data_IF_544759337623
#
_entry.id   IF_544759337623
#
_cell.length_a   1.000
_cell.length_b   1.000
_cell.length_c   1.000
_cell.angle_alpha   90.00
_cell.angle_beta   90.00
_cell.angle_gamma   90.00
#
_symmetry.space_group_name_H-M   'P 1'
#
loop_
_entity.id
_entity.type
_entity.pdbx_description
1 polymer ?
#
# COMPACT_ATOMS: atom_id res chain seq x y z
N UNK A 1 -24.30 -32.70 19.30
CA UNK A 1 -25.52 -33.09 19.73
C UNK A 1 -26.59 -32.46 19.38
N UNK A 2 -27.72 -33.17 19.00
CA UNK A 2 -28.88 -32.95 18.09
C UNK A 2 -29.55 -31.20 18.44
N UNK A 3 -29.96 -30.46 17.78
CA UNK A 3 -30.35 -29.32 17.93
C UNK A 3 -31.66 -29.66 18.77
N UNK A 4 -32.76 -28.10 19.12
CA UNK A 4 -34.32 -28.36 18.77
C UNK A 4 -34.64 -28.92 17.55
N UNK A 5 -36.01 -29.38 17.79
CA UNK A 5 -36.81 -29.84 16.45
C UNK A 5 -35.65 -30.65 15.61
N UNK A 6 -34.90 -31.11 15.76
CA UNK A 6 -34.31 -32.17 15.16
C UNK A 6 -34.84 -34.03 15.70
N UNK A 7 -35.60 -34.68 14.58
CA UNK A 7 -35.55 -35.87 14.85
C UNK A 7 -33.80 -37.02 14.94
N UNK A 8 -33.57 -37.89 15.67
CA UNK A 8 -32.67 -38.61 15.87
C UNK A 8 -33.15 -39.55 16.02
N UNK A 9 -31.67 -40.75 14.97
CA UNK A 9 -31.81 -41.83 15.61
C UNK A 9 -31.01 -42.60 16.81
N UNK A 10 -31.97 -42.68 17.81
CA UNK A 10 -31.40 -43.45 18.97
C UNK A 10 -30.99 -45.19 18.86
N UNK A 11 -29.54 -45.86 19.07
CA UNK A 11 -29.12 -46.66 19.71
C UNK A 11 -29.00 -46.96 20.48
N UNK A 12 -28.96 -48.21 21.08
CA UNK A 12 -28.70 -48.66 22.66
C UNK A 12 -27.43 -49.06 22.63
N UNK A 13 -26.43 -48.81 23.45
CA UNK A 13 -25.32 -49.96 23.58
C UNK A 13 -25.48 -51.01 24.58
N UNK A 14 -25.34 -52.40 23.04
CA UNK A 14 -25.44 -53.46 23.92
C UNK A 14 -26.83 -53.80 24.25
N UNK A 15 -27.39 -52.59 23.69
CA UNK A 15 -28.89 -53.23 23.83
C UNK A 15 -29.64 -52.75 25.04
N UNK A 16 -28.87 -51.89 25.84
CA UNK A 16 -29.45 -51.52 27.13
C UNK A 16 -30.20 -50.13 26.88
N UNK A 17 -31.52 -50.55 27.40
CA UNK A 17 -32.59 -49.34 26.89
C UNK A 17 -31.89 -48.01 27.64
N UNK A 18 -30.90 -47.98 28.67
CA UNK A 18 -30.84 -47.11 29.71
C UNK A 18 -29.32 -46.46 28.85
N UNK A 19 -29.28 -46.82 28.27
CA UNK A 19 -27.56 -46.29 27.75
C UNK A 19 -28.05 -45.87 26.30
N UNK A 20 -28.34 -44.90 26.16
CA UNK A 20 -28.77 -44.25 25.01
C UNK A 20 -27.70 -43.92 24.27
N UNK A 21 -27.69 -43.95 22.73
CA UNK A 21 -26.43 -43.31 22.05
C UNK A 21 -27.39 -42.67 20.62
N UNK A 22 -27.32 -41.09 19.88
CA UNK A 22 -27.80 -41.03 19.53
C UNK A 22 -26.54 -40.88 18.34
N UNK A 23 -26.96 -41.64 16.91
CA UNK A 23 -26.26 -42.30 16.34
C UNK A 23 -26.31 -41.40 14.57
N UNK A 24 -27.59 -40.64 14.52
CA UNK A 24 -27.87 -40.00 13.29
C UNK A 24 -28.82 -39.13 13.68
N UNK A 25 -29.07 -37.68 12.76
CA UNK A 25 -30.41 -37.06 12.88
C UNK A 25 -31.09 -37.46 10.97
N UNK A 26 -32.22 -36.94 10.98
CA UNK A 26 -33.48 -37.22 10.06
C UNK A 26 -34.04 -36.46 9.25
N UNK A 27 -34.08 -36.16 8.84
CA UNK A 27 -34.88 -34.96 7.93
C UNK A 27 -36.40 -35.62 8.10
N UNK A 28 -37.10 -34.36 8.52
CA UNK A 28 -38.52 -34.02 8.61
C UNK A 28 -39.22 -32.76 7.80
N UNK A 29 -40.56 -33.17 8.12
CA UNK A 29 -41.45 -31.61 7.47
C UNK A 29 -41.07 -30.14 8.11
N UNK A 30 -40.35 -30.03 9.40
CA UNK A 30 -39.85 -28.99 9.73
C UNK A 30 -38.00 -28.78 9.32
N UNK A 31 -37.58 -30.04 9.21
CA UNK A 31 -36.16 -29.96 8.76
C UNK A 31 -36.21 -30.50 7.47
N UNK A 32 -36.62 -29.92 6.23
CA UNK A 32 -36.38 -30.80 4.77
C UNK A 32 -34.85 -30.80 4.27
N UNK A 33 -35.06 -31.77 3.23
CA UNK A 33 -33.65 -31.74 2.45
C UNK A 33 -33.23 -30.53 2.12
N UNK A 34 -31.83 -29.98 3.19
CA UNK A 34 -31.26 -28.69 2.31
C UNK A 34 -31.31 -28.55 0.62
N UNK A 35 -30.94 -29.63 -0.42
CA UNK A 35 -31.01 -29.66 -1.62
C UNK A 35 -31.55 -30.68 -2.55
N UNK A 36 -32.07 -30.00 -3.78
CA UNK A 36 -33.18 -31.17 -4.28
C UNK A 36 -32.32 -32.70 -4.65
N UNK A 37 -33.15 -33.51 -4.82
CA UNK A 37 -32.84 -34.36 -5.12
C UNK A 37 -33.95 -35.29 -6.59
N UNK A 38 -32.83 -36.13 -7.31
CA UNK A 38 -31.82 -36.16 -7.22
C UNK A 38 -31.04 -35.51 -8.04
N UNK A 39 -31.18 -34.30 -8.34
CA UNK A 39 -30.34 -33.39 -9.48
C UNK A 39 -29.33 -32.89 -8.70
N UNK A 40 -28.93 -32.95 -7.12
CA UNK A 40 -27.50 -32.31 -6.14
C UNK A 40 -27.35 -33.53 -5.97
N UNK A 41 -27.57 -34.76 -5.85
CA UNK A 41 -27.01 -36.21 -5.65
C UNK A 41 -25.32 -36.34 -5.29
N UNK A 42 -24.78 -35.40 -5.78
CA UNK A 42 -22.94 -35.15 -5.52
C UNK A 42 -23.13 -34.23 -4.62
N UNK A 43 -23.45 -33.80 -3.77
CA UNK A 43 -23.88 -32.84 -2.46
C UNK A 43 -23.54 -33.13 -1.25
N UNK A 44 -22.41 -33.34 -0.39
CA UNK A 44 -22.47 -33.70 1.02
C UNK A 44 -22.61 -32.27 2.07
N UNK A 45 -23.45 -32.18 3.09
CA UNK A 45 -23.85 -30.85 3.29
C UNK A 45 -23.65 -31.04 5.29
N UNK A 46 -23.36 -30.47 5.98
CA UNK A 46 -24.03 -29.94 7.33
C UNK A 46 -24.30 -28.48 7.34
N UNK A 47 -25.64 -28.51 6.69
CA UNK A 47 -26.41 -27.19 7.02
C UNK A 47 -26.71 -27.05 8.75
N UNK A 48 -27.11 -26.07 8.90
CA UNK A 48 -27.95 -25.88 10.23
C UNK A 48 -28.34 -24.63 10.34
N UNK A 49 -29.85 -24.27 10.31
CA UNK A 49 -30.77 -23.17 10.47
C UNK A 49 -30.44 -21.97 12.04
N UNK A 50 -30.49 -20.71 11.84
CA UNK A 50 -30.78 -19.82 13.26
C UNK A 50 -31.74 -20.47 13.61
N UNK A 51 -32.05 -20.47 15.18
CA UNK A 51 -32.93 -20.72 15.69
C UNK A 51 -34.41 -19.88 16.21
N UNK A 52 -35.65 -20.61 16.27
CA UNK A 52 -36.96 -19.84 16.33
C UNK A 52 -37.27 -19.38 14.83
N UNK A 53 -37.43 -19.79 13.61
CA UNK A 53 -38.00 -19.50 12.67
C UNK A 53 -36.67 -19.04 11.33
N UNK A 54 -35.09 -19.50 12.01
CA UNK A 54 -34.28 -18.15 10.84
C UNK A 54 -34.40 -18.77 9.55
N UNK A 55 -34.75 -17.75 8.54
CA UNK A 55 -34.21 -17.80 7.46
C UNK A 55 -33.20 -18.38 6.70
N UNK A 56 -32.00 -18.07 7.83
CA UNK A 56 -30.60 -18.03 6.80
C UNK A 56 -29.78 -18.91 8.32
N UNK A 57 -28.31 -19.58 7.99
CA UNK A 57 -27.68 -20.65 8.80
C UNK A 57 -26.14 -20.65 8.67
N UNK A 58 -25.84 -21.60 8.57
CA UNK A 58 -24.52 -21.88 9.09
C UNK A 58 -24.03 -23.05 8.38
N UNK A 59 -23.32 -23.17 6.88
CA UNK A 59 -23.11 -24.46 6.62
C UNK A 59 -21.68 -24.94 5.63
N UNK A 60 -20.95 -26.05 6.14
CA UNK A 60 -20.39 -26.72 5.02
C UNK A 60 -20.68 -27.60 4.41
N UNK A 61 -20.04 -27.64 2.85
CA UNK A 61 -20.56 -28.39 2.24
C UNK A 61 -19.62 -28.78 0.85
N UNK A 62 -19.35 -30.15 0.51
CA UNK A 62 -18.56 -30.67 -0.33
C UNK A 62 -19.48 -31.37 -1.49
N UNK A 63 -18.71 -30.62 -2.85
CA UNK A 63 -19.51 -31.08 -3.99
C UNK A 63 -18.57 -31.19 -4.75
N UNK A 64 -18.84 -32.62 -5.23
CA UNK A 64 -17.93 -33.83 -5.79
C UNK A 64 -18.74 -34.33 -6.90
N UNK A 65 -19.41 -33.21 -7.66
CA UNK A 65 -19.35 -33.26 -9.13
C UNK A 65 -18.21 -32.98 -10.15
N UNK A 66 -17.46 -33.68 -10.96
CA UNK A 66 -16.08 -33.69 -11.49
C UNK A 66 -16.30 -32.37 -12.57
N UNK A 67 -15.44 -31.65 -12.52
CA UNK A 67 -15.13 -30.46 -13.25
C UNK A 67 -16.05 -29.36 -12.55
N UNK A 68 -16.00 -29.66 -11.31
CA UNK A 68 -17.26 -28.21 -10.56
C UNK A 68 -16.93 -28.66 -8.99
N UNK A 69 -16.22 -29.35 -8.50
CA UNK A 69 -15.39 -29.73 -7.04
C UNK A 69 -15.64 -28.46 -6.73
N UNK A 70 -16.38 -28.30 -5.43
CA UNK A 70 -16.22 -27.34 -4.40
C UNK A 70 -16.43 -27.73 -3.10
N UNK A 71 -15.47 -26.99 -2.19
CA UNK A 71 -15.63 -26.90 -0.68
C UNK A 71 -16.30 -25.49 -0.53
N UNK A 72 -17.07 -25.34 0.15
CA UNK A 72 -18.38 -24.43 0.47
C UNK A 72 -18.23 -24.24 2.06
N UNK A 73 -17.93 -23.00 2.83
CA UNK A 73 -17.81 -22.84 3.89
C UNK A 73 -18.59 -21.43 3.90
N UNK A 74 -19.58 -21.36 5.43
CA UNK A 74 -20.13 -20.32 4.89
C UNK A 74 -20.62 -20.02 6.74
N UNK A 75 -20.49 -19.10 7.14
CA UNK A 75 -20.71 -18.46 8.61
C UNK A 75 -21.76 -17.59 8.37
N UNK A 76 -22.69 -17.74 8.89
CA UNK A 76 -24.39 -16.66 8.90
C UNK A 76 -23.77 -15.35 9.17
N UNK A 77 -23.05 -14.94 10.33
CA UNK A 77 -22.70 -13.62 10.99
C UNK A 77 -21.27 -13.47 11.06
N UNK A 78 -20.69 -14.10 12.09
CA UNK A 78 -19.29 -14.04 12.39
C UNK A 78 -18.65 -15.67 11.99
N UNK A 79 -17.47 -15.85 11.63
CA UNK A 79 -16.31 -16.32 11.49
C UNK A 79 -15.20 -15.90 12.66
N UNK A 80 -15.08 -17.18 13.09
CA UNK A 80 -13.79 -17.22 14.54
C UNK A 80 -12.84 -18.36 13.86
N UNK A 81 -11.46 -17.83 13.07
CA UNK A 81 -10.52 -18.55 12.61
C UNK A 81 -9.18 -18.33 13.86
N UNK A 82 -8.87 -19.48 14.57
CA UNK A 82 -7.50 -19.63 15.55
C UNK A 82 -7.05 -20.67 15.11
N UNK A 83 -5.69 -20.26 15.21
CA UNK A 83 -4.33 -21.28 14.68
C UNK A 83 -3.22 -20.77 15.69
N UNK A 84 -3.02 -21.97 16.42
CA UNK A 84 -2.19 -21.73 17.53
C UNK A 84 -0.71 -21.82 17.22
N UNK A 85 -0.55 -22.93 15.67
CA UNK A 85 0.93 -22.63 15.42
C UNK A 85 0.80 -22.30 14.04
N UNK A 86 1.05 -23.13 13.28
CA UNK A 86 1.13 -22.77 11.45
C UNK A 86 0.15 -22.71 10.67
N UNK A 87 -0.51 -21.56 10.02
CA UNK A 87 -1.50 -21.80 9.13
C UNK A 87 -0.61 -21.49 7.59
N UNK A 88 -0.53 -22.39 6.63
CA UNK A 88 0.05 -22.21 5.30
C UNK A 88 -1.51 -21.85 4.69
N UNK A 89 -1.79 -21.12 3.49
CA UNK A 89 -2.50 -20.84 2.34
C UNK A 89 -1.56 -20.91 1.11
N UNK A 90 -2.72 -21.86 0.54
CA UNK A 90 -1.85 -22.08 -0.96
C UNK A 90 -2.79 -22.07 -2.19
N UNK A 91 -2.96 -20.90 -2.72
CA UNK A 91 -4.11 -20.76 -3.88
C UNK A 91 -3.51 -21.04 -5.28
N UNK A 92 -3.66 -21.86 -6.55
CA UNK A 92 -2.86 -22.13 -7.55
C UNK A 92 -3.29 -21.37 -9.08
N UNK A 93 -4.34 -20.97 -8.62
CA UNK A 93 -5.24 -19.26 -9.76
C UNK A 93 -5.10 -18.41 -8.88
N UNK A 94 -6.73 -18.10 -9.23
CA UNK A 94 -6.62 -16.70 -8.39
C UNK A 94 -7.34 -16.77 -6.81
N UNK A 95 -7.19 -15.35 -5.87
CA UNK A 95 -7.48 -15.00 -5.04
C UNK A 95 -8.13 -13.83 -5.09
N UNK A 96 -9.77 -13.75 -4.73
CA UNK A 96 -10.10 -12.13 -4.39
C UNK A 96 -10.38 -12.19 -3.04
N UNK A 97 -10.11 -11.49 -2.31
CA UNK A 97 -10.46 -10.71 -1.00
C UNK A 97 -11.20 -9.40 -1.16
N UNK A 98 -12.72 -9.29 -0.47
CA UNK A 98 -13.86 -8.52 -0.54
C UNK A 98 -13.58 -7.75 0.77
N UNK A 99 -13.41 -6.58 1.20
CA UNK A 99 -14.05 -6.21 3.18
C UNK A 99 -14.60 -5.23 2.58
N UNK A 100 -15.75 -4.79 3.25
CA UNK A 100 -16.88 -4.09 3.01
C UNK A 100 -16.73 -2.85 3.44
N UNK A 101 -15.68 -2.86 4.75
CA UNK A 101 -15.77 -1.95 5.59
C UNK A 101 -14.39 -1.91 5.85
N UNK A 102 -13.82 -2.15 7.41
CA UNK A 102 -12.48 -2.20 7.53
C UNK A 102 -11.04 -3.53 7.65
N UNK A 103 -10.28 -3.65 7.11
CA UNK A 103 -9.44 -4.51 7.50
C UNK A 103 -8.15 -3.88 8.09
N UNK A 104 -7.63 -5.08 9.20
CA UNK A 104 -6.12 -4.45 9.86
C UNK A 104 -5.83 -5.68 10.11
N UNK A 105 -4.33 -5.52 9.33
CA UNK A 105 -3.34 -6.59 9.29
C UNK A 105 -2.29 -5.76 10.65
N UNK A 106 -2.16 -6.61 11.02
CA UNK A 106 -0.45 -7.18 12.13
C UNK A 106 0.55 -7.84 11.83
N UNK A 107 1.53 -7.42 11.40
CA UNK A 107 2.75 -8.19 11.74
C UNK A 107 3.94 -8.16 13.09
N UNK A 108 4.24 -9.30 13.68
CA UNK A 108 4.89 -9.07 14.65
C UNK A 108 6.38 -9.25 14.21
N UNK A 109 6.88 -10.06 12.78
CA UNK A 109 7.75 -10.26 12.99
C UNK A 109 7.84 -9.59 11.94
N UNK A 110 8.52 -10.08 10.70
CA UNK A 110 8.81 -9.89 9.04
C UNK A 110 7.72 -9.82 8.15
N UNK A 111 7.80 -8.91 7.49
CA UNK A 111 6.80 -9.13 6.51
C UNK A 111 7.23 -9.10 4.62
N UNK A 112 7.17 -10.16 4.16
CA UNK A 112 8.26 -9.94 2.62
C UNK A 112 6.80 -10.26 1.55
N UNK A 113 6.86 -9.25 0.84
CA UNK A 113 6.01 -9.54 -0.72
C UNK A 113 6.66 -9.16 -1.59
N UNK A 114 6.63 -10.36 -2.50
CA UNK A 114 7.03 -10.81 -3.70
C UNK A 114 5.79 -10.72 -4.86
N UNK A 115 5.98 -9.57 -5.97
CA UNK A 115 4.93 -9.54 -6.58
C UNK A 115 5.75 -9.54 -8.49
N UNK A 116 5.57 -10.37 -8.73
CA UNK A 116 6.38 -10.81 -10.40
C UNK A 116 6.25 -10.02 -11.39
N UNK A 117 4.76 -9.61 -11.22
CA UNK A 117 4.23 -8.65 -12.70
C UNK A 117 4.09 -6.96 -12.13
N UNK A 118 2.94 -6.41 -12.46
CA UNK A 118 2.66 -5.73 -11.56
C UNK A 118 1.82 -5.14 -10.45
N UNK A 119 1.91 -4.44 -9.75
CA UNK A 119 0.99 -4.03 -7.97
C UNK A 119 0.41 -2.49 -8.76
N UNK A 120 -1.05 -2.51 -8.57
CA UNK A 120 -1.69 -1.11 -8.54
C UNK A 120 -1.70 -0.99 -6.89
N UNK A 121 -2.23 0.07 -6.44
CA UNK A 121 -2.61 0.66 -5.31
C UNK A 121 -3.67 2.16 -5.29
N UNK A 122 -4.46 2.26 -4.86
CA UNK A 122 -4.94 3.04 -4.91
C UNK A 122 -5.98 3.72 -3.59
N UNK A 123 -5.56 4.73 -3.18
CA UNK A 123 -6.90 5.51 -2.33
C UNK A 123 -7.43 6.25 -2.70
N UNK A 124 -8.63 6.14 -2.80
CA UNK A 124 -9.58 6.99 -4.06
C UNK A 124 -10.13 8.08 -2.69
N UNK A 125 -10.29 8.25 -1.69
CA UNK A 125 -10.81 9.14 -0.51
C UNK A 125 -9.55 8.66 1.03
N UNK A 126 -9.26 10.15 1.25
CA UNK A 126 -8.91 10.12 2.51
C UNK A 126 -7.38 10.30 2.29
N UNK A 127 -6.04 10.10 3.30
CA UNK A 127 -4.85 9.92 3.25
C UNK A 127 -4.02 8.43 3.57
N UNK A 128 -3.38 8.61 2.86
CA UNK A 128 -2.11 7.59 3.07
C UNK A 128 -0.89 8.26 3.67
N UNK A 129 -0.31 7.40 5.12
CA UNK A 129 0.34 7.95 5.72
C UNK A 129 1.56 6.50 5.62
N UNK A 130 2.99 6.72 5.88
CA UNK A 130 4.28 5.94 5.86
C UNK A 130 4.84 6.34 7.35
N UNK A 131 5.08 5.64 7.92
CA UNK A 131 5.83 5.71 9.38
C UNK A 131 7.11 4.56 9.29
N UNK A 132 8.54 5.09 8.87
CA UNK A 132 9.66 4.08 9.75
C UNK A 132 10.52 4.67 10.45
N UNK A 133 9.73 4.29 11.58
CA UNK A 133 10.60 5.00 13.50
C UNK A 133 11.79 4.64 13.68
N UNK A 134 12.55 3.38 13.31
CA UNK A 134 13.61 3.25 13.40
C UNK A 134 14.56 2.44 12.34
N UNK A 135 15.59 2.86 11.62
CA UNK A 135 15.82 2.00 10.56
C UNK A 135 16.05 2.97 9.02
N UNK A 136 16.11 2.38 8.35
CA UNK A 136 16.63 3.20 6.91
C UNK A 136 15.28 2.78 5.94
N UNK A 137 14.92 3.44 4.90
CA UNK A 137 14.33 3.42 4.15
C UNK A 137 15.22 3.56 2.82
N UNK A 138 15.17 2.35 1.47
CA UNK A 138 15.51 2.29 0.73
C UNK A 138 14.56 1.86 -0.53
N UNK A 139 14.87 2.78 -1.77
CA UNK A 139 14.08 2.65 -2.91
C UNK A 139 15.13 2.41 -4.14
N UNK A 140 14.81 1.47 -5.02
CA UNK A 140 15.69 1.03 -6.61
C UNK A 140 14.63 0.48 -7.24
N UNK A 141 14.94 1.27 -8.43
CA UNK A 141 14.30 1.26 -9.91
C UNK A 141 15.50 1.07 -11.27
N UNK A 142 15.71 -0.31 -10.60
CA UNK A 142 16.59 -0.88 -11.71
C UNK A 142 17.01 -0.58 -13.22
N UNK A 143 15.46 -0.30 -13.45
CA UNK A 143 15.19 -0.33 -14.93
C UNK A 143 13.43 0.24 -14.80
N UNK A 144 14.05 1.48 -15.74
CA UNK A 144 12.85 2.01 -16.41
C UNK A 144 13.05 3.52 -15.03
N UNK A 145 11.73 4.28 -15.22
CA UNK A 145 11.77 5.73 -14.85
C UNK A 145 10.53 5.52 -13.31
N UNK A 146 11.02 6.49 -12.75
CA UNK A 146 10.48 7.15 -11.27
C UNK A 146 9.42 8.74 -11.60
N UNK A 147 8.61 8.63 -11.73
CA UNK A 147 7.55 10.08 -11.46
C UNK A 147 6.53 10.49 -10.49
N UNK A 148 6.98 11.32 -9.91
CA UNK A 148 6.15 11.80 -9.06
C UNK A 148 5.38 13.16 -9.50
N UNK A 149 3.65 13.20 -9.35
CA UNK A 149 3.26 14.30 -9.46
C UNK A 149 2.17 14.72 -7.80
N UNK A 150 2.80 15.94 -7.73
CA UNK A 150 1.91 16.61 -6.48
C UNK A 150 0.86 17.60 -6.93
N UNK A 151 0.13 17.91 -6.75
CA UNK A 151 -1.13 18.89 -7.20
C UNK A 151 -0.63 20.07 -6.32
N UNK A 152 -0.99 19.69 -4.74
CA UNK A 152 -0.71 20.51 -3.78
C UNK A 152 0.46 20.96 -3.58
N UNK A 153 1.30 21.33 -1.98
CA UNK A 153 2.86 21.62 -1.32
C UNK A 153 3.20 19.91 -1.58
N UNK A 154 4.50 19.89 -2.01
CA UNK A 154 5.35 18.86 -1.60
C UNK A 154 6.73 19.62 -0.44
N UNK A 155 6.63 19.38 1.31
CA UNK A 155 7.06 19.65 2.17
C UNK A 155 8.16 18.62 2.38
N UNK A 156 9.50 19.10 1.98
CA UNK A 156 10.96 18.04 2.39
C UNK A 156 11.19 18.72 3.62
N UNK A 157 11.93 18.05 4.49
CA UNK A 157 12.77 18.30 5.34
C UNK A 157 13.64 16.86 5.60
N UNK A 158 15.04 17.38 5.69
CA UNK A 158 16.14 16.80 5.49
C UNK A 158 17.28 17.42 6.38
N UNK A 159 17.32 16.72 7.99
CA UNK A 159 18.13 16.91 8.98
C UNK A 159 19.08 16.68 8.43
N UNK A 160 19.87 15.91 7.96
CA UNK A 160 21.23 14.98 7.81
C UNK A 160 21.51 16.10 6.38
N UNK A 161 22.29 15.70 5.67
CA UNK A 161 23.09 15.60 4.52
C UNK A 161 22.02 15.35 3.59
N UNK A 162 22.16 15.70 2.11
CA UNK A 162 21.23 15.91 1.26
C UNK A 162 22.02 15.70 -0.08
N UNK A 163 22.29 14.54 -1.30
CA UNK A 163 23.42 14.12 -1.99
C UNK A 163 22.29 13.66 -3.17
N UNK A 164 22.99 14.80 -4.36
CA UNK A 164 22.16 14.45 -5.64
C UNK A 164 22.96 14.46 -6.59
N UNK A 165 23.32 13.06 -7.10
CA UNK A 165 24.00 12.76 -8.40
C UNK A 165 22.73 12.49 -9.67
N UNK A 166 23.03 13.28 -10.27
CA UNK A 166 22.46 12.63 -11.85
C UNK A 166 23.23 12.86 -13.12
N UNK A 167 23.63 11.37 -13.49
CA UNK A 167 24.56 10.95 -14.64
C UNK A 167 23.73 11.85 -16.28
N UNK A 168 22.68 11.98 -16.24
CA UNK A 168 22.16 12.75 -17.10
C UNK A 168 22.01 14.62 -16.81
N UNK A 169 20.79 15.26 -17.76
CA UNK A 169 20.39 16.64 -17.11
C UNK A 169 19.78 16.46 -15.74
N UNK A 170 19.81 17.59 -15.10
CA UNK A 170 19.17 18.42 -14.39
C UNK A 170 18.19 19.60 -14.69
N UNK A 171 16.87 19.49 -14.82
CA UNK A 171 15.87 21.05 -14.95
C UNK A 171 14.99 20.88 -13.95
N UNK A 172 15.42 22.55 -13.63
CA UNK A 172 14.31 23.35 -12.55
C UNK A 172 14.25 24.26 -12.63
N UNK A 173 12.43 24.42 -13.40
CA UNK A 173 11.86 25.14 -13.46
C UNK A 173 10.95 25.67 -12.68
N UNK A 174 10.62 26.88 -11.99
CA UNK A 174 10.36 27.52 -10.94
C UNK A 174 9.31 28.90 -11.65
N UNK A 175 8.02 28.65 -11.69
CA UNK A 175 7.18 29.74 -12.78
C UNK A 175 6.70 30.74 -11.25
N UNK A 176 6.70 30.60 -10.15
CA UNK A 176 7.16 31.19 -9.10
C UNK A 176 8.36 31.84 -8.49
N UNK A 177 8.23 32.49 -6.95
CA UNK A 177 9.60 32.57 -6.60
C UNK A 177 10.78 31.50 -6.37
N UNK A 178 12.36 31.78 -6.73
CA UNK A 178 12.95 31.03 -6.17
C UNK A 178 13.96 31.73 -5.24
N UNK A 179 13.96 31.14 -3.83
CA UNK A 179 14.82 31.36 -2.80
C UNK A 179 15.74 30.31 -2.71
N UNK A 180 17.16 30.54 -2.72
CA UNK A 180 17.65 29.82 -2.36
C UNK A 180 18.70 30.73 -0.59
N UNK A 181 18.69 29.69 0.42
CA UNK A 181 19.41 30.32 1.58
C UNK A 181 20.20 29.61 1.88
N UNK A 182 21.53 29.89 1.70
CA UNK A 182 22.76 29.12 2.56
C UNK A 182 23.54 29.34 3.26
N UNK A 183 23.55 28.93 4.62
CA UNK A 183 24.43 29.72 5.71
C UNK A 183 25.80 29.51 5.50
N UNK A 184 26.35 28.17 4.88
CA UNK A 184 27.66 28.14 4.65
C UNK A 184 27.64 28.59 3.13
N UNK A 185 28.72 28.33 2.39
CA UNK A 185 29.28 28.06 1.17
C UNK A 185 28.61 27.77 0.32
N UNK A 186 28.22 28.90 -0.92
CA UNK A 186 27.87 28.11 -1.84
C UNK A 186 28.67 28.26 -3.12
N UNK A 187 28.70 27.27 -3.65
CA UNK A 187 30.38 26.82 -4.70
C UNK A 187 29.40 26.25 -6.04
N UNK A 188 29.76 26.80 -7.16
CA UNK A 188 28.62 27.00 -8.89
C UNK A 188 30.44 26.31 -9.50
N UNK A 189 30.51 25.05 -9.59
CA UNK A 189 31.81 24.72 -10.56
C UNK A 189 30.80 24.16 -11.85
N UNK A 190 31.46 24.87 -13.10
CA UNK A 190 30.42 24.03 -14.06
C UNK A 190 31.46 24.82 -15.40
N UNK A 191 31.37 24.08 -16.36
CA UNK A 191 31.78 24.72 -17.43
C UNK A 191 31.52 26.38 -18.39
N UNK A 192 30.28 26.68 -18.36
CA UNK A 192 29.85 27.91 -18.23
C UNK A 192 28.79 27.78 -17.07
N UNK A 193 29.12 29.14 -16.70
CA UNK A 193 27.38 29.97 -16.39
C UNK A 193 27.38 30.79 -16.45
N UNK A 194 25.70 30.65 -16.44
CA UNK A 194 24.50 32.06 -17.27
C UNK A 194 24.17 32.56 -16.51
N UNK A 195 23.97 34.03 -15.93
CA UNK A 195 22.95 34.54 -15.20
C UNK A 195 22.23 35.42 -16.19
N UNK A 196 20.92 35.78 -16.44
CA UNK A 196 20.26 36.34 -17.08
C UNK A 196 18.91 37.23 -16.17
N UNK A 197 18.84 38.12 -15.99
CA UNK A 197 17.43 38.63 -15.05
C UNK A 197 17.14 39.64 -16.32
N UNK A 198 15.47 39.52 -16.18
CA UNK A 198 14.86 40.58 -17.49
C UNK A 198 14.89 42.23 -16.82
N UNK A 199 14.97 42.00 -15.32
CA UNK A 199 15.40 43.59 -14.76
C UNK A 199 16.76 43.68 -14.20
N UNK A 200 16.26 43.86 -12.43
CA UNK A 200 17.95 44.38 -12.37
C UNK A 200 18.70 42.80 -11.80
N UNK A 201 19.29 42.91 -12.25
CA UNK A 201 20.56 41.77 -11.28
C UNK A 201 21.35 42.88 -9.83
N UNK A 202 21.08 42.22 -8.80
CA UNK A 202 21.67 43.25 -7.85
C UNK A 202 22.72 42.12 -7.07
N UNK A 203 23.95 42.34 -7.19
CA UNK A 203 24.92 41.73 -6.39
C UNK A 203 25.53 42.81 -5.15
N UNK A 204 25.65 42.16 -3.92
CA UNK A 204 26.05 42.67 -2.96
C UNK A 204 26.71 41.69 -2.20
N UNK A 205 27.96 41.85 -1.75
CA UNK A 205 29.11 41.27 -0.70
C UNK A 205 28.89 41.92 0.69
N UNK A 206 29.23 41.57 1.69
CA UNK A 206 29.39 42.46 3.07
C UNK A 206 30.88 42.06 3.07
N UNK A 207 31.38 41.73 2.31
CA UNK A 207 33.15 42.36 2.31
C UNK A 207 33.74 42.62 0.91
N UNK A 208 34.94 41.82 -0.14
CA UNK A 208 34.99 41.91 -0.97
C UNK A 208 34.03 41.28 -2.26
N UNK A 209 33.76 41.52 -3.27
CA UNK A 209 33.64 41.47 -4.69
C UNK A 209 34.42 41.17 -5.83
N UNK A 210 34.77 39.98 -5.29
CA UNK A 210 36.39 39.60 -6.90
C UNK A 210 35.52 38.77 -7.92
N UNK A 211 35.65 39.80 -8.88
CA UNK A 211 36.01 39.10 -10.15
C UNK A 211 37.10 38.62 -10.80
N UNK A 212 37.85 37.64 -11.21
CA UNK A 212 39.12 37.71 -12.05
C UNK A 212 38.58 36.91 -13.65
N UNK A 213 39.45 37.35 -14.63
CA UNK A 213 39.11 36.53 -15.44
C UNK A 213 40.26 36.31 -16.67
N UNK A 214 40.91 34.80 -17.05
CA UNK A 214 42.07 34.57 -18.08
C UNK A 214 41.93 35.16 -19.30
N UNK A 215 40.77 35.42 -19.92
CA UNK A 215 41.29 36.58 -20.87
C UNK A 215 39.88 38.03 -20.88
N UNK A 216 39.26 38.33 -21.60
CA UNK A 216 39.19 39.46 -21.10
C UNK A 216 38.02 39.54 -20.12
N UNK A 217 37.89 40.44 -19.40
CA UNK A 217 36.75 41.21 -18.90
C UNK A 217 35.91 42.68 -19.41
N UNK A 218 35.16 42.11 -19.80
CA UNK A 218 34.19 42.75 -20.65
C UNK A 218 32.88 43.52 -19.59
N UNK A 219 32.26 44.57 -19.42
CA UNK A 219 31.05 45.24 -18.96
C UNK A 219 30.54 46.44 -19.98
N UNK A 220 29.34 45.87 -20.10
CA UNK A 220 28.53 47.05 -21.06
C UNK A 220 27.24 47.51 -20.48
N UNK A 221 27.17 48.60 -20.53
CA UNK A 221 26.48 49.61 -20.06
C UNK A 221 25.58 50.00 -21.72
N UNK A 222 23.92 49.85 -21.70
CA UNK A 222 23.47 50.63 -22.50
C UNK A 222 22.91 52.37 -22.41
N UNK A 223 23.38 52.39 -20.82
CA UNK A 223 23.36 54.15 -20.32
C UNK A 223 24.10 54.30 -19.56
N UNK A 224 24.89 55.09 -18.31
CA UNK A 224 25.72 55.32 -17.43
C UNK A 224 26.58 53.44 -16.75
N UNK A 225 27.86 53.47 -17.15
CA UNK A 225 28.42 52.84 -16.38
C UNK A 225 28.89 53.85 -15.14
N UNK A 226 29.13 53.64 -13.71
CA UNK A 226 29.39 54.13 -12.94
C UNK A 226 30.39 53.24 -12.01
N UNK A 227 31.37 53.98 -11.73
CA UNK A 227 32.20 52.89 -10.70
C UNK A 227 32.69 54.27 -10.09
N UNK A 228 33.00 53.49 -8.63
CA UNK A 228 32.75 54.32 -7.32
C UNK A 228 34.09 53.56 -5.89
N UNK A 229 34.35 54.31 -6.01
CA UNK A 229 35.79 54.01 -4.93
C UNK A 229 36.38 54.52 -4.58
N UNK A 230 37.22 54.82 -3.09
CA UNK A 230 38.17 55.26 -2.58
C UNK A 230 39.30 55.64 -3.09
N UNK A 231 39.77 54.27 -3.99
CA UNK A 231 40.79 54.13 -5.28
C UNK A 231 40.28 53.72 -6.25
N UNK A 232 40.59 53.83 -7.61
CA UNK A 232 40.50 53.32 -8.70
C UNK A 232 41.91 53.33 -9.57
N UNK A 233 42.24 52.14 -9.91
CA UNK A 233 43.79 52.09 -10.59
C UNK A 233 43.20 51.43 -11.79
N UNK A 234 43.73 51.59 -12.86
CA UNK A 234 43.57 51.52 -14.27
C UNK A 234 44.97 51.37 -14.71
N UNK A 235 45.48 50.26 -14.67
CA UNK A 235 46.88 50.15 -15.22
C UNK A 235 46.93 49.89 -16.84
#
# INVERSE_FOLDING_TARGET
MPRIDQEVVVSFLGGDPDRPLCTGSVYNAEQPLPYAMPGEQTKSTLLSRSSKEGSAGNELRFEDRKDSEELYMHAQKDMVVEVENDWTIGVKHDQTITVDHDQTLGVGGDQTITVTKSRTATVEEGNEALTVSKGNRAIDVSKGNESHAVKGTRDVTVEGSETHTNGGNFTHEVKGNYTLKVKGNLIIEAKTVTLKSEQAMNLKAGQALKGESGADLTLKGGGKVTVKGSEVKNN
#
